data_IF_927877786452
#
_entry.id   IF_927877786452
#
_cell.length_a   1.000
_cell.length_b   1.000
_cell.length_c   1.000
_cell.angle_alpha   90.00
_cell.angle_beta   90.00
_cell.angle_gamma   90.00
#
_symmetry.space_group_name_H-M   'P 1'
#
loop_
_entity.id
_entity.type
_entity.pdbx_description
1 polymer ?
#
# COMPACT_ATOMS: atom_id res chain seq x y z
N UNK A 1 6.76 19.91 -13.61
CA UNK A 1 7.79 19.24 -12.79
C UNK A 1 6.63 18.54 -11.69
N UNK A 2 7.34 17.11 -11.45
CA UNK A 2 6.39 16.59 -10.69
C UNK A 2 7.35 16.45 -9.54
N UNK A 3 6.77 17.09 -8.57
CA UNK A 3 7.22 17.18 -7.20
C UNK A 3 7.37 15.94 -6.66
N UNK A 4 6.44 14.71 -6.61
CA UNK A 4 6.82 14.12 -5.77
C UNK A 4 7.67 12.76 -6.46
N UNK A 5 8.21 13.15 -7.47
CA UNK A 5 9.27 12.39 -8.18
C UNK A 5 10.99 12.08 -7.30
N UNK A 6 11.02 13.24 -6.10
CA UNK A 6 12.18 13.16 -5.33
C UNK A 6 12.50 11.95 -4.25
N UNK A 7 10.98 11.62 -4.44
CA UNK A 7 10.70 10.28 -3.51
C UNK A 7 11.59 9.00 -3.89
N UNK A 8 11.22 8.22 -3.08
CA UNK A 8 11.59 6.64 -3.97
C UNK A 8 10.39 5.70 -4.06
N UNK A 9 10.68 4.95 -4.88
CA UNK A 9 9.42 3.77 -5.00
C UNK A 9 8.94 3.45 -4.06
N UNK A 10 9.58 2.83 -2.97
CA UNK A 10 9.24 2.91 -1.71
C UNK A 10 8.46 3.88 -0.68
N UNK A 11 8.94 5.00 -0.75
CA UNK A 11 8.17 6.27 -0.06
C UNK A 11 6.94 6.57 -0.55
N UNK A 12 7.00 6.43 -1.72
CA UNK A 12 6.09 6.79 -2.77
C UNK A 12 4.71 5.80 -2.28
N UNK A 13 4.68 4.46 -2.30
CA UNK A 13 4.34 3.16 -1.65
C UNK A 13 4.16 3.44 -0.14
N UNK A 14 4.64 3.88 0.49
CA UNK A 14 4.60 4.00 1.96
C UNK A 14 3.55 5.05 2.11
N UNK A 15 3.73 6.38 1.37
CA UNK A 15 3.00 7.17 1.04
C UNK A 15 1.22 7.04 1.10
N UNK A 16 1.09 6.27 -0.02
CA UNK A 16 0.11 5.95 -0.74
C UNK A 16 -0.64 5.08 -0.03
N UNK A 17 0.21 3.89 0.68
CA UNK A 17 -0.70 2.93 1.73
C UNK A 17 -1.24 3.76 3.08
N UNK A 18 -0.60 4.45 3.44
CA UNK A 18 -0.73 5.12 4.08
C UNK A 18 -2.45 5.89 4.26
N UNK A 19 -2.14 6.99 3.09
CA UNK A 19 -3.02 7.76 2.97
C UNK A 19 -4.34 6.86 2.59
N UNK A 20 -4.80 5.95 1.52
CA UNK A 20 -5.67 5.08 1.40
C UNK A 20 -6.14 4.05 2.98
N UNK A 21 -5.38 4.04 3.75
CA UNK A 21 -5.83 3.84 5.24
C UNK A 21 -6.48 4.61 5.74
N UNK A 22 -5.56 6.28 5.53
CA UNK A 22 -6.89 7.11 6.58
C UNK A 22 -8.10 7.59 5.58
N UNK A 23 -7.71 7.63 4.34
CA UNK A 23 -9.24 7.62 4.05
C UNK A 23 -10.13 6.78 3.92
N UNK A 24 -10.16 5.47 4.41
CA UNK A 24 -10.85 4.65 4.81
C UNK A 24 -11.05 4.91 5.96
N UNK A 25 -10.52 5.04 6.92
CA UNK A 25 -11.37 5.64 8.56
C UNK A 25 -12.15 6.90 8.46
N UNK A 26 -11.53 7.96 7.49
CA UNK A 26 -12.60 9.08 7.43
C UNK A 26 -13.76 8.71 6.91
N UNK A 27 -14.00 8.02 5.91
CA UNK A 27 -14.72 7.28 5.33
C UNK A 27 -16.29 6.69 6.50
N UNK A 28 -15.64 5.79 7.14
CA UNK A 28 -16.03 5.58 8.59
C UNK A 28 -16.36 6.49 9.79
N UNK A 29 -16.09 7.69 9.30
CA UNK A 29 -16.65 9.11 10.07
C UNK A 29 -15.23 8.95 11.56
N UNK A 30 -14.20 7.95 11.18
CA UNK A 30 -12.97 8.55 12.04
C UNK A 30 -11.79 9.53 11.67
N UNK A 31 -12.43 10.58 11.23
CA UNK A 31 -11.82 12.20 11.09
C UNK A 31 -11.40 12.91 11.91
N UNK A 32 -11.64 12.64 13.51
CA UNK A 32 -11.51 13.12 14.80
C UNK A 32 -10.58 12.59 14.86
N UNK A 33 -10.27 11.15 15.04
CA UNK A 33 -8.74 10.52 15.35
C UNK A 33 -7.59 10.95 14.03
N UNK A 34 -8.28 10.71 12.99
CA UNK A 34 -7.02 11.34 11.64
C UNK A 34 -6.49 12.63 12.03
N UNK A 35 -7.23 13.74 12.72
CA UNK A 35 -6.85 14.96 12.72
C UNK A 35 -5.88 15.02 14.13
N UNK A 36 -6.27 14.05 14.86
CA UNK A 36 -5.67 13.86 16.54
C UNK A 36 -6.31 14.70 17.46
N UNK A 37 -7.58 14.77 17.17
CA UNK A 37 -8.41 15.31 18.20
C UNK A 37 -9.27 14.72 19.30
N UNK A 38 -9.52 13.25 18.72
CA UNK A 38 -10.33 12.27 19.56
C UNK A 38 -9.17 11.84 20.57
N UNK A 39 -9.40 12.23 21.79
CA UNK A 39 -8.73 11.85 23.01
C UNK A 39 -8.66 10.21 23.14
N UNK A 40 -9.44 9.34 22.89
CA UNK A 40 -9.66 7.60 22.73
C UNK A 40 -8.52 7.48 21.88
N UNK A 41 -8.00 7.86 20.95
CA UNK A 41 -7.56 7.66 19.62
C UNK A 41 -5.96 7.97 19.79
N UNK A 42 -5.88 9.15 21.25
CA UNK A 42 -4.51 9.67 20.87
C UNK A 42 -3.29 8.38 21.25
N UNK A 43 -2.00 8.60 20.16
CA UNK A 43 -1.15 7.21 20.41
C UNK A 43 -1.15 6.08 19.61
N UNK A 44 -2.42 5.59 18.95
CA UNK A 44 -3.01 4.86 18.39
C UNK A 44 -2.01 5.00 17.30
N UNK A 45 -1.52 3.82 16.32
CA UNK A 45 -0.90 4.23 15.32
C UNK A 45 -1.96 3.88 14.10
N UNK A 46 -3.01 4.68 13.48
CA UNK A 46 -4.12 4.16 12.33
C UNK A 46 -3.57 3.49 11.28
N UNK A 47 -2.01 3.72 11.06
CA UNK A 47 -1.30 3.66 9.45
C UNK A 47 -1.30 1.64 9.84
N UNK A 48 -0.86 1.31 11.13
CA UNK A 48 -0.49 0.37 11.52
C UNK A 48 -1.62 -0.87 12.10
N UNK A 49 -2.17 -0.31 13.02
CA UNK A 49 -3.60 -1.09 13.51
C UNK A 49 -5.00 -1.68 13.13
N UNK A 50 -5.23 -2.56 13.21
CA UNK A 50 -6.93 -2.94 12.95
C UNK A 50 -7.73 -1.75 13.88
N UNK A 51 -8.41 -1.22 13.26
CA UNK A 51 -9.64 0.02 13.89
C UNK A 51 -10.84 -0.58 13.58
N UNK A 52 -11.67 -0.22 13.91
CA UNK A 52 -13.26 -0.45 14.53
C UNK A 52 -14.12 1.09 13.88
N UNK A 53 -14.98 1.01 13.10
CA UNK A 53 -15.63 2.24 13.10
C UNK A 53 -16.80 2.32 12.17
N UNK A 54 -17.89 2.61 13.25
CA UNK A 54 -19.09 2.22 12.93
C UNK A 54 -19.58 1.06 12.40
N UNK A 55 -19.05 0.07 13.03
CA UNK A 55 -19.09 -1.13 13.19
C UNK A 55 -18.34 -2.05 11.69
N UNK A 56 -17.43 -0.99 11.01
CA UNK A 56 -16.59 -1.89 10.00
C UNK A 56 -15.24 -1.83 10.97
N UNK A 57 -14.34 -2.84 10.49
CA UNK A 57 -13.63 -2.82 10.66
C UNK A 57 -12.55 -2.42 9.40
N UNK A 58 -11.53 -1.75 9.82
CA UNK A 58 -10.43 -1.02 8.70
C UNK A 58 -9.54 -1.59 9.05
N UNK A 59 -8.71 -2.67 8.36
CA UNK A 59 -7.44 -3.21 8.21
C UNK A 59 -6.17 -2.63 7.65
N UNK A 60 -5.51 -1.86 7.74
CA UNK A 60 -4.24 -0.89 7.04
C UNK A 60 -3.75 -1.67 6.06
N UNK A 61 -3.12 -1.17 4.64
CA UNK A 61 -2.67 -1.56 3.43
C UNK A 61 -1.39 -1.63 3.54
N UNK A 62 -0.81 -3.45 3.25
CA UNK A 62 0.21 -3.47 3.48
C UNK A 62 1.42 -2.39 2.28
N UNK A 63 2.82 -2.47 2.46
CA UNK A 63 3.76 -2.13 1.05
C UNK A 63 3.37 -3.13 0.32
N UNK A 64 3.07 -2.21 -1.07
CA UNK A 64 3.27 -3.05 -2.15
C UNK A 64 4.18 -3.21 -3.30
N UNK A 65 5.45 -2.07 -2.99
CA UNK A 65 6.21 -2.56 -3.80
C UNK A 65 7.76 -3.10 -3.28
N UNK A 66 8.42 -3.98 -3.99
CA UNK A 66 9.17 -5.23 -3.91
C UNK A 66 9.99 -4.18 -4.94
N UNK A 67 11.48 -5.01 -4.96
CA UNK A 67 12.15 -4.99 -6.10
C UNK A 67 11.65 -5.81 -7.13
N UNK A 68 11.55 -5.21 -8.14
CA UNK A 68 11.47 -6.22 -9.41
C UNK A 68 9.59 -6.14 -9.56
N UNK A 69 8.89 -5.80 -8.37
CA UNK A 69 7.44 -5.93 -8.31
C UNK A 69 6.62 -5.90 -9.50
N UNK A 70 7.38 -5.18 -11.01
CA UNK A 70 7.01 -4.98 -12.47
C UNK A 70 7.04 -5.74 -13.08
N UNK A 71 8.23 -7.13 -13.02
CA UNK A 71 8.80 -8.11 -13.64
C UNK A 71 7.48 -9.10 -13.98
N UNK A 72 7.20 -9.17 -15.35
CA UNK A 72 6.67 -10.20 -15.53
C UNK A 72 7.29 -11.95 -14.55
N UNK A 73 5.95 -12.39 -14.20
CA UNK A 73 6.25 -13.34 -13.33
C UNK A 73 6.38 -14.58 -13.93
N UNK A 74 6.46 -14.31 -15.05
CA UNK A 74 6.48 -15.77 -16.41
C UNK A 74 7.49 -15.73 -17.39
N UNK A 75 8.28 -14.52 -17.57
CA UNK A 75 9.10 -14.61 -18.35
C UNK A 75 10.09 -15.24 -18.37
N UNK A 76 10.66 -15.83 -17.77
CA UNK A 76 11.61 -17.71 -17.23
C UNK A 76 10.81 -18.72 -18.08
N UNK A 77 9.38 -18.45 -18.10
CA UNK A 77 9.11 -20.15 -18.80
C UNK A 77 9.23 -19.90 -20.28
N UNK A 78 8.56 -18.27 -20.86
CA UNK A 78 8.81 -18.28 -22.84
C UNK A 78 10.21 -17.98 -22.75
N UNK A 79 10.97 -17.87 -22.56
CA UNK A 79 12.56 -17.98 -22.69
C UNK A 79 12.94 -19.35 -22.47
N UNK A 80 12.49 -20.14 -22.28
CA UNK A 80 12.70 -21.54 -21.97
C UNK A 80 12.13 -21.91 -23.04
N UNK A 81 10.84 -21.93 -23.42
CA UNK A 81 10.16 -22.18 -24.40
C UNK A 81 10.92 -22.05 -25.81
N UNK A 82 11.31 -20.86 -26.00
CA UNK A 82 11.97 -20.11 -26.86
C UNK A 82 13.46 -21.07 -27.11
N UNK A 83 13.94 -21.21 -25.95
CA UNK A 83 14.96 -22.33 -26.12
C UNK A 83 15.11 -23.85 -26.81
N UNK A 84 14.11 -24.52 -26.59
CA UNK A 84 13.57 -25.55 -26.83
C UNK A 84 13.14 -25.78 -28.20
N UNK A 85 12.39 -24.59 -28.35
CA UNK A 85 11.78 -24.81 -30.06
C UNK A 85 13.31 -24.27 -31.24
N UNK A 86 14.27 -23.98 -30.57
CA UNK A 86 15.65 -23.11 -31.68
C UNK A 86 16.47 -24.61 -31.66
N UNK A 87 16.35 -25.10 -30.59
CA UNK A 87 17.19 -26.90 -30.74
C UNK A 87 16.91 -27.90 -31.10
N UNK A 88 15.33 -27.86 -31.87
CA UNK A 88 14.50 -28.90 -32.49
C UNK A 88 14.79 -28.76 -34.02
#
# INVERSE_FOLDING_TARGET
MRIAYDLSFEDMDLVCSTAQTLLRVICNGGHAAVLGTDPSKIGIDLSKEVSVWNGVAVSPLEVAYTEDCMKPKFCEADEALDQEVVKA
#
